data_IF_489525803352
#
_entry.id   IF_489525803352
#
_cell.length_a   1.000
_cell.length_b   1.000
_cell.length_c   1.000
_cell.angle_alpha   90.00
_cell.angle_beta   90.00
_cell.angle_gamma   90.00
#
_symmetry.space_group_name_H-M   'P 1'
#
loop_
_entity.id
_entity.type
_entity.pdbx_description
1 polymer ?
#
# COMPACT_ATOMS: atom_id res chain seq x y z
N UNK A 1 3.89 -0.07 8.12
CA UNK A 1 3.32 1.15 8.95
C UNK A 1 3.65 2.26 8.34
N UNK A 2 2.79 3.10 8.15
CA UNK A 2 2.96 4.46 7.27
C UNK A 2 2.94 5.70 8.69
N UNK A 3 4.01 6.30 8.45
CA UNK A 3 4.38 7.72 9.66
C UNK A 3 3.98 8.74 8.62
N UNK A 4 3.81 9.84 9.84
CA UNK A 4 3.49 11.05 9.76
C UNK A 4 4.53 12.28 8.98
N UNK A 5 5.50 11.80 9.33
CA UNK A 5 7.13 12.35 8.50
C UNK A 5 7.00 11.66 7.06
N UNK A 6 6.40 10.65 6.57
CA UNK A 6 6.36 10.41 5.52
C UNK A 6 6.86 8.96 4.75
N UNK A 7 7.53 8.65 5.74
CA UNK A 7 8.28 7.17 5.54
C UNK A 7 7.14 6.17 5.92
N UNK A 8 8.02 4.72 5.33
CA UNK A 8 7.04 3.72 6.50
C UNK A 8 8.31 2.82 7.41
N UNK A 9 7.48 2.77 8.17
CA UNK A 9 7.98 1.42 9.56
C UNK A 9 8.02 0.09 8.93
N UNK A 10 8.80 -0.53 8.91
CA UNK A 10 9.05 -2.14 9.25
C UNK A 10 8.97 -3.18 10.44
N UNK A 11 7.79 -3.41 10.48
CA UNK A 11 7.81 -4.56 11.41
C UNK A 11 7.51 -5.60 11.47
N UNK A 12 8.58 -6.85 11.72
CA UNK A 12 8.26 -8.35 11.73
C UNK A 12 8.06 -9.04 12.72
N UNK A 13 6.89 -9.65 12.71
CA UNK A 13 6.42 -10.47 13.51
C UNK A 13 7.47 -11.93 13.96
N UNK A 14 8.05 -11.45 14.91
CA UNK A 14 9.52 -12.93 15.25
C UNK A 14 8.08 -13.52 16.40
N UNK A 15 6.74 -13.77 16.54
CA UNK A 15 6.23 -14.43 17.05
C UNK A 15 5.85 -15.61 16.73
N UNK A 16 4.13 -15.79 16.93
CA UNK A 16 3.18 -16.60 16.56
C UNK A 16 1.93 -16.14 15.96
N UNK A 17 1.09 -16.65 14.89
CA UNK A 17 -0.61 -16.00 15.21
C UNK A 17 -0.66 -16.09 16.06
N UNK A 18 -1.15 -17.08 17.16
CA UNK A 18 -1.80 -16.71 18.76
C UNK A 18 -0.34 -16.08 19.45
N UNK A 19 0.87 -15.72 19.04
CA UNK A 19 1.53 -14.77 20.20
C UNK A 19 2.64 -14.11 19.59
N UNK A 20 1.68 -13.14 18.88
CA UNK A 20 2.55 -12.19 17.98
C UNK A 20 3.84 -11.60 19.08
N UNK A 21 5.04 -11.56 18.44
CA UNK A 21 5.91 -10.43 19.05
C UNK A 21 6.07 -9.67 17.59
N UNK A 22 6.17 -8.32 17.71
CA UNK A 22 6.61 -7.43 16.73
C UNK A 22 7.89 -6.68 17.00
N UNK A 23 8.89 -6.75 16.14
CA UNK A 23 10.57 -6.11 16.13
C UNK A 23 10.23 -4.92 15.07
N UNK A 24 10.72 -3.67 15.44
CA UNK A 24 11.47 -3.10 14.45
C UNK A 24 12.57 -3.27 13.71
N UNK A 25 12.00 -3.37 12.60
CA UNK A 25 13.39 -3.80 11.45
C UNK A 25 14.26 -2.97 10.77
N UNK A 26 12.98 -1.56 10.95
CA UNK A 26 13.44 -0.76 9.98
C UNK A 26 12.42 0.79 10.47
N UNK A 27 12.68 2.22 10.58
CA UNK A 27 11.91 3.13 10.38
C UNK A 27 12.08 3.75 9.14
N UNK A 28 12.83 3.14 7.97
CA UNK A 28 12.73 3.97 7.10
C UNK A 28 12.50 2.90 5.80
N UNK A 29 11.35 1.63 5.73
CA UNK A 29 11.19 0.43 5.40
C UNK A 29 11.73 1.22 3.89
N UNK A 30 12.86 0.40 3.12
CA UNK A 30 13.50 0.46 1.68
C UNK A 30 13.65 1.56 0.73
N UNK A 31 13.85 2.79 2.11
CA UNK A 31 13.95 4.42 1.92
C UNK A 31 12.86 4.61 1.19
N UNK A 32 11.37 4.20 1.38
CA UNK A 32 10.30 4.64 0.28
C UNK A 32 9.91 5.77 1.12
N UNK A 33 9.75 6.90 0.50
CA UNK A 33 9.06 8.15 0.80
C UNK A 33 7.94 9.03 0.48
N UNK A 34 7.14 7.91 0.53
CA UNK A 34 5.33 8.35 -0.51
C UNK A 34 4.90 9.91 0.11
N UNK A 35 5.34 10.15 1.32
CA UNK A 35 4.68 11.32 1.27
C UNK A 35 4.16 11.35 2.82
N UNK A 36 3.88 12.74 3.17
CA UNK A 36 3.03 13.00 4.70
C UNK A 36 2.11 12.05 5.48
N UNK A 37 1.94 11.59 6.53
CA UNK A 37 0.84 10.84 6.93
C UNK A 37 0.01 9.87 5.85
N UNK A 38 1.35 8.72 5.51
CA UNK A 38 1.38 7.56 4.63
C UNK A 38 0.15 6.60 5.37
N UNK A 39 -0.57 6.19 4.65
CA UNK A 39 -1.40 4.59 4.64
C UNK A 39 -0.96 3.99 3.42
N UNK A 40 -0.20 2.84 4.09
CA UNK A 40 0.24 1.60 3.13
C UNK A 40 -0.84 0.94 3.31
N UNK A 41 -0.93 0.18 1.80
CA UNK A 41 -1.57 -1.47 1.71
C UNK A 41 -0.73 -2.35 0.72
N UNK A 42 -0.98 -3.56 1.06
CA UNK A 42 -0.31 -5.20 -0.14
C UNK A 42 -1.35 -5.31 -0.23
N UNK A 43 -0.86 -5.23 -2.13
CA UNK A 43 -1.83 -6.23 -2.75
C UNK A 43 -0.86 -6.75 -4.04
N UNK A 44 -1.36 -7.60 -5.25
CA UNK A 44 -0.54 -8.12 -5.54
C UNK A 44 -1.15 -7.66 -6.97
N UNK A 45 -1.09 -6.49 -7.56
CA UNK A 45 -1.35 -5.64 -8.78
C UNK A 45 -1.31 -6.19 -9.76
N UNK A 46 -0.43 -6.69 -10.31
CA UNK A 46 0.24 -6.96 -11.58
C UNK A 46 0.16 -8.74 -11.82
N UNK A 47 -0.49 -9.29 -10.99
CA UNK A 47 -1.05 -10.60 -10.60
C UNK A 47 0.14 -11.40 -10.67
N UNK A 48 1.61 -11.55 -10.24
CA UNK A 48 2.65 -12.25 -10.43
C UNK A 48 3.01 -12.98 -9.37
N UNK A 49 1.77 -12.78 -8.03
CA UNK A 49 2.18 -13.77 -7.32
C UNK A 49 2.54 -13.11 -6.20
N UNK A 50 3.26 -11.93 -6.36
CA UNK A 50 4.38 -11.02 -4.91
C UNK A 50 3.18 -9.77 -4.76
N UNK A 51 3.64 -9.31 -3.48
CA UNK A 51 2.89 -8.05 -2.61
C UNK A 51 3.23 -6.56 -3.66
N UNK A 52 2.05 -5.78 -4.10
CA UNK A 52 3.25 -4.66 -4.64
C UNK A 52 2.37 -3.85 -3.63
N UNK A 53 2.85 -2.56 -3.78
CA UNK A 53 2.80 -1.39 -2.18
C UNK A 53 1.70 -0.19 -2.99
N UNK A 54 0.79 -0.17 -2.47
CA UNK A 54 -0.09 1.20 -2.34
C UNK A 54 -0.24 1.96 -1.64
N UNK A 55 0.17 3.37 -1.06
CA UNK A 55 0.24 4.35 -0.37
C UNK A 55 -0.23 5.31 -0.42
N UNK A 56 -1.77 5.76 0.14
CA UNK A 56 -2.05 6.78 0.61
C UNK A 56 -1.25 7.51 1.70
N UNK A 57 -1.74 8.93 1.25
CA UNK A 57 -1.21 10.52 1.62
C UNK A 57 -1.96 11.53 2.10
N UNK A 58 -1.56 12.11 2.82
CA UNK A 58 -2.19 13.75 3.26
C UNK A 58 -2.70 14.40 1.80
N UNK A 59 -1.55 14.62 1.18
CA UNK A 59 -1.30 15.75 -0.03
C UNK A 59 -1.69 13.98 -1.07
N UNK A 60 -2.32 14.79 -2.03
CA UNK A 60 -2.70 13.57 -3.11
C UNK A 60 -1.43 13.93 -4.54
N UNK A 61 -1.38 13.46 -5.33
CA UNK A 61 -2.16 11.97 -5.34
C UNK A 61 -0.93 10.85 -4.56
N UNK A 62 -1.49 9.18 -4.11
CA UNK A 62 -1.05 8.45 -3.84
C UNK A 62 0.47 7.82 -4.97
N UNK A 63 1.53 7.08 -4.02
CA UNK A 63 2.29 6.18 -4.68
C UNK A 63 1.79 4.96 -4.84
N UNK A 64 1.96 4.28 -6.35
CA UNK A 64 2.04 3.02 -6.66
C UNK A 64 3.48 2.51 -6.49
N UNK A 65 4.00 1.36 -6.02
CA UNK A 65 5.31 0.83 -6.35
C UNK A 65 4.88 -0.85 -6.39
N UNK A 66 5.37 -1.20 -7.64
CA UNK A 66 5.60 -2.26 -8.43
C UNK A 66 6.75 -3.14 -7.32
N UNK A 67 6.59 -4.18 -6.26
CA UNK A 67 7.63 -5.52 -6.09
C UNK A 67 7.97 -6.14 -7.31
N UNK A 68 9.19 -5.77 -8.17
CA UNK A 68 10.00 -6.38 -8.64
C UNK A 68 11.09 -7.48 -8.70
N UNK A 69 10.67 -7.62 -6.94
CA UNK A 69 11.85 -8.63 -6.57
C UNK A 69 11.02 -9.67 -6.57
N UNK A 70 10.73 -10.56 -4.70
CA UNK A 70 10.13 -11.46 -4.68
C UNK A 70 9.42 -11.73 -3.00
N UNK A 71 8.85 -12.65 -3.39
CA UNK A 71 8.04 -12.70 -1.95
C UNK A 71 8.72 -12.76 -0.64
N UNK A 72 10.42 -13.08 -0.87
CA UNK A 72 11.47 -12.58 0.28
C UNK A 72 12.12 -11.29 0.21
N UNK A 73 12.28 -11.13 -0.85
CA UNK A 73 13.40 -10.30 -1.30
C UNK A 73 12.94 -9.37 -2.13
N UNK A 74 11.78 -7.84 -1.37
CA UNK A 74 11.42 -6.92 -2.14
C UNK A 74 12.77 -5.91 -3.04
N UNK A 75 11.49 -5.60 -3.45
CA UNK A 75 12.33 -4.79 -4.55
C UNK A 75 11.09 -3.40 -5.10
N UNK A 76 10.74 -2.57 -4.33
CA UNK A 76 10.04 -1.73 -4.75
C UNK A 76 10.35 -0.86 -5.63
N UNK A 77 9.76 -0.24 -6.90
CA UNK A 77 10.07 0.26 -7.97
C UNK A 77 8.91 1.02 -8.00
N UNK A 78 9.02 2.81 -7.95
CA UNK A 78 8.03 3.30 -7.93
C UNK A 78 7.17 3.42 -9.44
N UNK A 79 5.71 2.81 -9.78
CA UNK A 79 5.21 2.45 -10.87
C UNK A 79 4.19 3.32 -11.47
N UNK A 80 4.30 4.63 -10.32
CA UNK A 80 3.50 5.78 -10.62
C UNK A 80 2.59 6.14 -9.31
N UNK A 81 1.63 7.11 -9.60
CA UNK A 81 0.51 7.60 -8.95
C UNK A 81 -1.17 8.03 -9.48
N UNK A 82 -1.64 7.48 -9.18
CA UNK A 82 -3.20 7.58 -9.48
C UNK A 82 -3.64 8.95 -9.14
N UNK A 83 -3.75 9.51 -10.85
CA UNK A 83 -3.97 11.27 -10.60
C UNK A 83 -5.32 12.17 -9.55
N UNK A 84 -6.67 11.02 -9.77
CA UNK A 84 -8.00 11.79 -9.09
C UNK A 84 -7.86 11.12 -7.85
N UNK A 85 -7.18 10.57 -7.05
CA UNK A 85 -7.12 10.45 -5.46
C UNK A 85 -7.28 11.31 -4.43
N UNK A 86 -8.77 11.74 -3.66
CA UNK A 86 -8.14 12.66 -2.81
C UNK A 86 -7.36 12.68 -1.75
N UNK A 87 -7.01 13.99 -1.20
CA UNK A 87 -6.18 14.02 -0.08
C UNK A 87 -6.88 13.56 1.08
N UNK A 88 -5.84 12.81 1.54
CA UNK A 88 -5.59 11.96 2.87
C UNK A 88 -6.86 10.94 2.51
N UNK A 89 -5.99 10.12 1.40
CA UNK A 89 -6.19 8.84 0.66
C UNK A 89 -6.18 7.51 2.07
N UNK A 90 -6.96 7.02 2.10
CA UNK A 90 -7.20 5.52 2.45
C UNK A 90 -7.46 4.63 1.54
N UNK A 91 -6.18 3.89 0.59
CA UNK A 91 -6.46 2.97 0.16
C UNK A 91 -7.14 1.75 1.07
N UNK A 92 -7.79 0.74 -0.03
CA UNK A 92 -8.29 -0.80 0.71
C UNK A 92 -9.02 -1.27 -0.46
N UNK A 93 -8.57 -2.99 -0.33
CA UNK A 93 -8.49 -3.71 -1.91
C UNK A 93 -9.59 -4.85 -1.52
N UNK A 94 -10.39 -4.91 -1.95
CA UNK A 94 -11.31 -6.48 -1.90
C UNK A 94 -11.46 -6.71 -3.37
N UNK A 95 -12.36 -8.09 -3.34
CA UNK A 95 -12.88 -8.60 -5.04
C UNK A 95 -14.20 -8.19 -4.49
N UNK A 96 -14.40 -7.18 -5.33
CA UNK A 96 -15.94 -6.33 -5.15
C UNK A 96 -16.98 -7.10 -6.49
N UNK A 97 -16.23 -7.55 -7.42
CA UNK A 97 -16.71 -8.08 -8.89
C UNK A 97 -16.83 -9.18 -8.98
N UNK A 98 -16.37 -10.25 -8.22
CA UNK A 98 -16.06 -11.49 -7.66
C UNK A 98 -15.14 -12.24 -9.15
N UNK A 99 -14.89 -11.63 -9.84
CA UNK A 99 -13.78 -11.61 -10.95
C UNK A 99 -12.07 -12.44 -10.55
N UNK A 100 -11.44 -12.54 -8.71
CA UNK A 100 -10.53 -12.18 -8.57
C UNK A 100 -9.43 -11.70 -8.88
N UNK A 101 -9.61 -10.29 -9.26
CA UNK A 101 -8.96 -9.10 -9.06
C UNK A 101 -9.18 -8.19 -8.48
N UNK A 102 -7.92 -7.83 -7.73
CA UNK A 102 -8.12 -6.99 -6.29
C UNK A 102 -8.94 -5.88 -6.95
N UNK A 103 -10.31 -5.54 -6.54
CA UNK A 103 -10.90 -3.84 -6.85
C UNK A 103 -10.20 -3.08 -5.40
N UNK A 104 -10.24 -1.83 -6.02
CA UNK A 104 -9.66 -0.81 -4.95
C UNK A 104 -10.63 0.65 -4.58
N UNK A 105 -11.02 0.74 -3.50
CA UNK A 105 -11.85 1.36 -2.52
C UNK A 105 -10.86 2.71 -1.76
N UNK A 106 -11.10 3.99 -2.48
CA UNK A 106 -10.09 5.03 -1.82
C UNK A 106 -11.19 6.12 -1.40
N UNK A 107 -11.38 6.04 0.18
CA UNK A 107 -11.82 7.29 0.76
C UNK A 107 -11.04 8.05 0.91
N UNK A 108 -11.84 9.71 1.26
CA UNK A 108 -10.47 11.07 0.94
C UNK A 108 -11.24 12.02 1.97
N UNK A 109 -10.45 13.05 2.37
CA UNK A 109 -10.70 14.12 3.88
C UNK A 109 -11.96 15.18 3.31
N UNK A 110 -12.44 14.97 2.03
CA UNK A 110 -13.81 15.63 1.45
C UNK A 110 -14.63 15.16 1.45
N UNK A 111 -14.99 13.49 1.82
CA UNK A 111 -15.76 13.02 1.78
C UNK A 111 -16.07 12.06 0.28
N UNK A 112 -17.39 11.11 0.81
CA UNK A 112 -17.13 9.86 -0.58
C UNK A 112 -15.94 8.76 -0.49
N UNK A 113 -16.59 8.40 -1.34
CA UNK A 113 -15.44 7.08 -1.73
C UNK A 113 -15.59 6.87 -3.36
N UNK A 114 -14.41 6.70 -3.91
CA UNK A 114 -13.81 6.41 -5.07
C UNK A 114 -13.74 4.80 -5.33
N UNK A 115 -14.26 4.22 -6.25
CA UNK A 115 -13.92 2.34 -6.64
C UNK A 115 -12.98 2.54 -8.27
N UNK A 116 -12.28 1.84 -7.98
CA UNK A 116 -11.53 1.28 -8.55
C UNK A 116 -12.01 -0.06 -9.45
N UNK A 117 -11.63 -0.40 -10.75
CA UNK A 117 -12.32 -1.81 -10.99
C UNK A 117 -10.72 -2.28 -11.12
N UNK A 118 -10.48 -3.35 -11.00
CA UNK A 118 -9.48 -4.24 -11.33
C UNK A 118 -9.86 -4.56 -12.81
N UNK A 119 -8.39 -4.75 -13.58
CA UNK A 119 -8.54 -5.44 -15.24
C UNK A 119 -7.63 -5.99 -15.24
N UNK A 120 -7.81 -7.11 -15.64
CA UNK A 120 -6.81 -7.78 -16.42
C UNK A 120 -5.88 -7.50 -17.39
#
# INVERSE_FOLDING_TARGET
>A
MGESSGTLNFYRNDGTPSAPRFTLVSDEWEGIRPGRRSVPRLADLDADGDLDLVVGTEAGPPAIYLNRGSRTAWAFELAGSAPDWPAFSAPAFGDLTGDRVPDLVVGGGSGGVQLYLGRR
#
